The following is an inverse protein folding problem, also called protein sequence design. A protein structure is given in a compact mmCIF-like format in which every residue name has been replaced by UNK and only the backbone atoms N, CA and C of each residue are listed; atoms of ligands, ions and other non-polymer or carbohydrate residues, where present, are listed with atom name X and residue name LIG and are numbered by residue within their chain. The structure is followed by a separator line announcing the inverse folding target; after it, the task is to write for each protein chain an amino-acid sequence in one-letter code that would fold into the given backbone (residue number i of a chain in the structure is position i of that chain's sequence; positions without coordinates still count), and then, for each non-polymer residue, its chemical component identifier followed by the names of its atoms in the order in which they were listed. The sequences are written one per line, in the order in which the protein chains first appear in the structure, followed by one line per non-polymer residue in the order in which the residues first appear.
data_IF_907810394895
#
_entry.id   IF_907810394895
#
_cell.length_a   1.000
_cell.length_b   1.000
_cell.length_c   1.000
_cell.angle_alpha   90.00
_cell.angle_beta   90.00
_cell.angle_gamma   90.00
#
_symmetry.space_group_name_H-M   'P 1'
#
loop_
_entity.id
_entity.type
_entity.pdbx_description
1 polymer ?
#
# COMPACT_ATOMS: atom_id res chain seq x y z
N UNK A 1 -62.50 -27.95 -37.26
CA UNK A 1 -61.52 -28.92 -36.82
C UNK A 1 -60.51 -28.25 -37.49
N UNK A 2 -58.50 -28.47 -36.86
CA UNK A 2 -58.70 -28.23 -36.13
C UNK A 2 -58.04 -27.21 -35.17
N UNK A 3 -57.83 -26.56 -33.78
CA UNK A 3 -56.60 -26.03 -33.07
C UNK A 3 -55.26 -26.51 -33.46
N UNK A 4 -54.36 -25.85 -33.28
CA UNK A 4 -53.32 -26.01 -33.15
C UNK A 4 -52.44 -25.30 -32.08
N UNK A 5 -52.61 -25.46 -30.91
CA UNK A 5 -51.90 -24.68 -29.97
C UNK A 5 -50.18 -24.88 -29.79
N UNK A 6 -49.56 -24.03 -30.41
CA UNK A 6 -47.95 -24.57 -30.00
C UNK A 6 -47.71 -23.29 -29.25
N UNK A 7 -47.73 -24.07 -27.64
CA UNK A 7 -47.27 -23.60 -26.70
C UNK A 7 -45.25 -23.50 -27.25
N UNK A 8 -45.10 -22.33 -27.11
CA UNK A 8 -43.80 -21.26 -27.00
C UNK A 8 -43.68 -22.15 -25.52
N UNK A 9 -42.94 -22.67 -25.45
CA UNK A 9 -42.14 -23.06 -23.91
C UNK A 9 -41.59 -21.84 -23.55
N UNK A 10 -41.42 -20.94 -22.47
CA UNK A 10 -40.42 -19.98 -22.00
C UNK A 10 -39.41 -20.78 -21.65
N UNK A 11 -38.02 -20.29 -22.03
CA UNK A 11 -37.16 -20.88 -21.34
C UNK A 11 -37.18 -20.92 -20.10
N UNK A 12 -37.40 -21.93 -19.31
CA UNK A 12 -37.08 -22.54 -17.71
C UNK A 12 -35.98 -23.33 -17.67
N UNK A 13 -35.03 -22.48 -17.85
CA UNK A 13 -33.66 -22.93 -16.72
C UNK A 13 -32.68 -21.77 -16.46
N UNK A 14 -33.06 -21.66 -15.20
CA UNK A 14 -31.95 -20.76 -14.24
C UNK A 14 -30.65 -20.25 -15.00
N UNK A 15 -30.13 -21.73 -15.87
CA UNK A 15 -28.79 -21.46 -16.23
C UNK A 15 -29.01 -20.55 -17.28
N UNK A 16 -29.88 -20.59 -18.58
CA UNK A 16 -30.06 -19.88 -19.66
C UNK A 16 -30.22 -18.11 -19.30
N UNK A 17 -31.21 -17.72 -17.85
CA UNK A 17 -31.11 -16.32 -17.47
C UNK A 17 -30.09 -16.24 -16.66
N UNK A 18 -28.85 -16.95 -15.94
CA UNK A 18 -27.60 -16.71 -15.18
C UNK A 18 -26.76 -16.45 -16.67
N UNK A 19 -26.69 -17.70 -17.82
CA UNK A 19 -25.90 -17.26 -18.61
C UNK A 19 -25.66 -15.99 -19.68
N UNK A 20 -27.67 -15.17 -19.48
CA UNK A 20 -27.77 -14.38 -20.27
C UNK A 20 -27.49 -13.24 -19.29
N UNK A 21 -27.64 -13.16 -17.86
CA UNK A 21 -26.98 -12.27 -17.14
C UNK A 21 -25.62 -11.82 -16.66
N UNK A 22 -24.74 -13.36 -16.72
CA UNK A 22 -23.11 -12.91 -16.86
C UNK A 22 -22.71 -12.48 -18.59
N UNK A 23 -23.19 -12.54 -19.30
CA UNK A 23 -23.52 -12.02 -21.21
C UNK A 23 -24.01 -10.43 -20.84
N UNK A 24 -25.03 -9.87 -20.01
CA UNK A 24 -25.38 -8.78 -19.77
C UNK A 24 -25.02 -7.61 -18.93
N UNK A 25 -24.05 -8.05 -18.09
CA UNK A 25 -23.38 -7.02 -17.42
C UNK A 25 -22.23 -6.50 -17.93
N UNK A 26 -22.29 -4.99 -18.31
CA UNK A 26 -20.95 -4.92 -18.73
C UNK A 26 -19.51 -4.80 -17.93
N UNK A 27 -18.77 -5.38 -18.08
CA UNK A 27 -17.23 -6.15 -17.08
C UNK A 27 -17.42 -4.65 -16.85
N UNK A 28 -17.04 -4.17 -15.79
CA UNK A 28 -16.59 -3.05 -15.61
C UNK A 28 -14.89 -3.34 -15.80
N UNK A 29 -14.84 -1.56 -16.70
CA UNK A 29 -13.15 -2.41 -17.18
C UNK A 29 -12.35 -2.47 -16.20
N UNK A 30 -12.29 -1.99 -14.57
CA UNK A 30 -11.62 -2.62 -13.82
C UNK A 30 -11.64 -4.00 -13.39
N UNK A 31 -12.64 -4.30 -14.01
CA UNK A 31 -12.70 -6.19 -13.27
C UNK A 31 -12.21 -6.80 -14.53
N UNK A 32 -11.99 -6.64 -15.66
CA UNK A 32 -10.80 -6.90 -16.92
C UNK A 32 -9.91 -7.06 -16.30
N UNK A 33 -9.38 -5.57 -15.77
CA UNK A 33 -8.22 -5.35 -15.74
C UNK A 33 -7.28 -6.29 -14.88
N UNK A 34 -7.93 -6.02 -13.34
CA UNK A 34 -7.37 -6.62 -12.54
C UNK A 34 -7.82 -8.12 -12.62
N UNK A 35 -8.49 -9.16 -13.46
CA UNK A 35 -8.67 -10.40 -13.63
C UNK A 35 -7.71 -10.86 -14.57
N UNK A 36 -7.14 -10.05 -15.66
CA UNK A 36 -5.82 -10.35 -16.34
C UNK A 36 -4.47 -9.50 -15.59
N UNK A 37 -4.54 -9.25 -14.88
CA UNK A 37 -3.68 -8.80 -13.78
C UNK A 37 -3.13 -10.33 -12.83
N UNK A 38 -4.38 -10.84 -12.17
CA UNK A 38 -4.61 -12.04 -11.08
C UNK A 38 -4.06 -13.56 -12.17
N UNK A 39 -4.14 -13.15 -13.13
CA UNK A 39 -4.11 -14.11 -14.25
C UNK A 39 -2.32 -14.46 -14.15
N UNK A 40 -1.59 -13.57 -14.45
CA UNK A 40 -0.46 -12.63 -14.38
C UNK A 40 0.05 -12.67 -16.30
N UNK A 41 1.52 -11.94 -15.68
CA UNK A 41 1.83 -11.84 -17.30
C UNK A 41 3.48 -12.02 -17.14
N UNK A 42 4.09 -12.36 -18.64
CA UNK A 42 5.43 -12.11 -18.17
C UNK A 42 5.68 -10.76 -18.55
N UNK A 43 7.21 -10.02 -17.74
CA UNK A 43 7.82 -9.05 -17.68
C UNK A 43 8.72 -9.17 -17.71
N UNK A 44 9.80 -8.37 -18.52
CA UNK A 44 10.99 -8.81 -18.02
C UNK A 44 11.67 -7.58 -16.87
N UNK A 45 12.39 -8.06 -15.92
CA UNK A 45 13.00 -7.20 -14.96
C UNK A 45 14.44 -6.49 -15.51
N UNK A 46 13.83 -5.69 -15.17
CA UNK A 46 15.44 -4.77 -16.83
C UNK A 46 16.62 -4.32 -15.03
N UNK A 47 17.86 -4.91 -15.04
CA UNK A 47 19.14 -4.04 -14.43
C UNK A 47 20.23 -2.95 -15.32
N UNK A 48 20.68 -2.50 -14.19
CA UNK A 48 21.88 -1.54 -14.58
C UNK A 48 22.67 -1.93 -15.62
N UNK A 49 22.90 -3.62 -15.64
CA UNK A 49 23.87 -3.61 -16.71
C UNK A 49 23.34 -4.12 -18.12
N UNK A 50 21.92 -4.07 -18.25
CA UNK A 50 21.06 -4.35 -19.34
C UNK A 50 20.45 -6.37 -19.31
N UNK A 51 20.88 -6.87 -18.42
CA UNK A 51 20.42 -7.83 -18.05
C UNK A 51 18.85 -8.08 -18.16
N UNK A 52 18.22 -8.58 -18.97
CA UNK A 52 16.47 -8.91 -18.83
C UNK A 52 16.01 -10.36 -18.19
N UNK A 53 15.51 -10.08 -17.34
CA UNK A 53 15.16 -11.24 -16.68
C UNK A 53 13.47 -11.43 -16.45
N UNK A 54 13.28 -12.36 -17.38
CA UNK A 54 11.48 -12.92 -17.89
C UNK A 54 11.04 -13.44 -16.34
N UNK A 55 10.10 -12.94 -15.59
CA UNK A 55 9.11 -12.84 -14.43
C UNK A 55 7.82 -12.68 -15.18
N UNK A 56 7.60 -14.45 -14.34
CA UNK A 56 5.67 -14.36 -14.12
C UNK A 56 4.99 -13.28 -13.50
N UNK A 57 4.44 -11.93 -13.37
CA UNK A 57 4.21 -11.35 -12.46
C UNK A 57 2.69 -11.61 -12.03
N UNK A 58 1.97 -11.60 -11.53
CA UNK A 58 0.94 -11.94 -11.04
C UNK A 58 0.07 -10.42 -9.68
N UNK A 59 -0.73 -10.44 -9.57
CA UNK A 59 -1.51 -10.12 -8.38
C UNK A 59 -2.12 -10.86 -7.15
N UNK A 60 -2.01 -11.11 -6.35
CA UNK A 60 -2.13 -12.40 -5.09
C UNK A 60 -2.30 -11.64 -4.00
N UNK A 61 -3.27 -12.19 -3.01
CA UNK A 61 -3.92 -12.07 -2.15
C UNK A 61 -4.90 -10.58 -2.07
N UNK A 62 -6.47 -11.36 -2.55
CA UNK A 62 -7.30 -9.57 -3.18
C UNK A 62 -6.97 -8.76 -3.52
N UNK A 63 -5.86 -8.53 -4.37
CA UNK A 63 -4.85 -7.40 -5.13
C UNK A 63 -4.26 -6.46 -3.83
N UNK A 64 -4.07 -7.05 -3.14
CA UNK A 64 -2.83 -6.15 -2.34
C UNK A 64 -1.30 -6.64 -2.28
N UNK A 65 -0.97 -7.55 -3.36
CA UNK A 65 0.17 -7.86 -3.35
C UNK A 65 0.89 -8.08 -4.70
N UNK A 66 1.99 -7.41 -5.33
CA UNK A 66 2.32 -7.51 -6.96
C UNK A 66 3.47 -8.57 -6.31
N UNK A 67 3.38 -9.66 -6.96
CA UNK A 67 4.35 -11.30 -7.09
C UNK A 67 4.54 -11.80 -8.09
N UNK A 68 5.82 -11.79 -7.85
CA UNK A 68 7.13 -13.01 -9.07
C UNK A 68 7.62 -13.83 -8.55
N UNK A 69 7.84 -15.09 -8.61
CA UNK A 69 8.63 -16.33 -8.35
C UNK A 69 10.18 -15.96 -9.38
N UNK A 70 11.25 -16.36 -8.56
CA UNK A 70 12.64 -16.57 -9.13
C UNK A 70 12.55 -17.82 -10.17
N UNK A 71 13.38 -17.24 -11.16
CA UNK A 71 13.42 -18.61 -11.94
C UNK A 71 14.21 -19.71 -11.49
N UNK A 72 13.27 -21.17 -11.78
CA UNK A 72 13.75 -22.21 -11.45
C UNK A 72 13.18 -22.37 -9.66
N UNK A 73 12.17 -21.42 -8.90
CA UNK A 73 11.97 -21.54 -8.09
C UNK A 73 10.45 -21.81 -7.66
N UNK A 74 9.70 -22.24 -9.17
CA UNK A 74 8.02 -22.26 -8.72
C UNK A 74 7.56 -22.63 -7.49
N UNK A 75 8.01 -23.12 -6.68
CA UNK A 75 7.45 -24.05 -4.94
C UNK A 75 8.40 -22.76 -3.99
N UNK A 76 8.87 -22.16 -4.48
CA UNK A 76 10.02 -20.83 -3.49
C UNK A 76 8.99 -19.97 -3.09
N UNK A 77 9.58 -19.19 -1.90
CA UNK A 77 8.62 -17.91 -1.55
C UNK A 77 8.36 -16.84 -3.00
N UNK A 78 7.64 -16.47 -3.09
CA UNK A 78 7.22 -15.33 -4.09
C UNK A 78 7.86 -14.39 -3.44
N UNK A 79 8.83 -13.43 -4.35
CA UNK A 79 9.01 -11.85 -4.33
C UNK A 79 7.53 -11.03 -3.98
N UNK A 80 7.52 -10.51 -3.32
CA UNK A 80 6.31 -9.40 -2.90
C UNK A 80 6.24 -8.31 -2.43
N UNK A 81 6.08 -7.37 -3.68
CA UNK A 81 6.15 -5.69 -3.38
C UNK A 81 4.11 -5.24 -2.46
N UNK A 82 4.13 -4.53 -2.02
CA UNK A 82 2.24 -4.55 -1.87
C UNK A 82 2.19 -3.03 -2.37
N UNK A 83 0.98 -3.71 -2.52
CA UNK A 83 0.41 -2.30 -3.17
C UNK A 83 0.33 -0.84 -2.72
N UNK A 84 0.14 -1.27 -1.02
CA UNK A 84 0.27 0.32 -0.22
C UNK A 84 1.73 0.84 -0.40
N UNK A 85 2.55 0.07 -0.58
CA UNK A 85 3.85 0.75 -0.31
C UNK A 85 4.73 1.52 -1.66
N UNK A 86 3.69 1.23 -3.00
CA UNK A 86 4.15 1.80 -4.40
C UNK A 86 3.84 3.31 -4.39
N UNK A 87 5.00 3.99 -4.33
CA UNK A 87 5.11 5.56 -4.44
C UNK A 87 4.09 6.51 -5.52
N UNK A 88 4.86 5.68 -6.81
CA UNK A 88 4.40 6.02 -8.03
C UNK A 88 5.00 5.25 -8.92
N UNK A 89 4.64 5.14 -10.64
CA UNK A 89 4.59 4.53 -11.58
C UNK A 89 5.00 5.41 -12.78
N UNK A 90 6.36 5.47 -13.52
CA UNK A 90 6.72 5.80 -14.53
C UNK A 90 6.48 5.29 -15.50
N UNK A 91 6.25 5.87 -16.81
CA UNK A 91 5.99 5.51 -18.19
C UNK A 91 7.34 5.78 -18.42
N UNK A 92 7.57 4.80 -19.58
CA UNK A 92 8.95 4.53 -20.20
C UNK A 92 10.23 4.44 -19.84
N UNK A 93 11.09 5.41 -20.37
CA UNK A 93 12.53 5.57 -20.01
C UNK A 93 12.97 6.34 -18.53
N UNK A 94 12.21 6.98 -17.86
CA UNK A 94 12.34 7.66 -16.72
C UNK A 94 13.32 7.31 -15.36
N UNK A 95 13.41 6.46 -15.33
CA UNK A 95 14.03 5.83 -14.07
C UNK A 95 15.75 5.78 -14.54
N UNK A 96 17.03 5.70 -13.68
CA UNK A 96 17.86 6.41 -13.49
C UNK A 96 18.68 4.79 -14.30
N UNK A 97 18.06 3.47 -14.20
CA UNK A 97 18.52 2.66 -14.84
C UNK A 97 18.04 2.89 -16.45
N UNK A 98 16.83 3.19 -17.01
CA UNK A 98 16.44 3.06 -18.49
C UNK A 98 17.38 4.27 -18.98
N UNK A 99 17.30 5.39 -18.15
CA UNK A 99 18.85 6.65 -18.95
C UNK A 99 19.88 5.98 -19.09
N UNK A 100 20.40 5.45 -18.31
CA UNK A 100 21.72 4.33 -18.29
C UNK A 100 21.92 3.41 -19.92
N UNK A 101 20.96 2.80 -19.18
CA UNK A 101 20.44 2.08 -20.38
C UNK A 101 20.41 2.43 -22.18
N UNK A 102 19.77 3.34 -21.91
CA UNK A 102 19.52 4.42 -23.26
C UNK A 102 21.34 4.90 -23.62
N UNK A 103 21.66 5.76 -22.82
CA UNK A 103 22.83 6.05 -22.97
C UNK A 103 23.88 4.91 -23.21
N UNK A 104 23.76 3.82 -22.86
CA UNK A 104 24.59 3.12 -23.28
C UNK A 104 24.37 1.77 -24.45
N UNK A 105 23.12 2.34 -25.09
CA UNK A 105 22.62 1.81 -26.45
C UNK A 105 22.24 0.12 -25.99
N UNK A 106 21.61 -0.11 -24.97
CA UNK A 106 21.44 -1.69 -24.79
C UNK A 106 19.64 -1.77 -24.43
N UNK A 107 19.62 -0.62 -25.01
CA UNK A 107 17.60 -0.73 -25.20
C UNK A 107 18.10 0.10 -26.62
N UNK A 108 16.56 -0.27 -27.14
CA UNK A 108 16.36 1.13 -28.66
C UNK A 108 15.23 2.46 -27.84
N UNK A 109 15.14 3.20 -28.78
CA UNK A 109 14.29 4.21 -28.24
C UNK A 109 12.46 3.89 -28.44
N UNK A 110 12.86 2.86 -29.65
CA UNK A 110 11.62 1.93 -30.29
C UNK A 110 10.95 1.27 -28.51
N UNK A 111 11.63 1.24 -28.32
CA UNK A 111 11.40 -0.08 -26.90
C UNK A 111 10.50 0.40 -25.98
N UNK A 112 10.47 2.03 -25.79
CA UNK A 112 10.14 3.33 -24.38
C UNK A 112 8.89 2.69 -24.31
N UNK A 113 7.67 2.73 -25.26
CA UNK A 113 6.43 2.18 -25.20
C UNK A 113 6.36 0.50 -24.44
N UNK A 114 7.25 0.20 -23.97
CA UNK A 114 6.96 -1.10 -23.43
C UNK A 114 7.54 -1.41 -22.18
N UNK A 115 8.02 -0.37 -21.62
CA UNK A 115 8.63 0.09 -20.30
C UNK A 115 7.85 0.77 -19.47
N UNK A 116 8.22 0.84 -18.37
CA UNK A 116 7.83 1.39 -17.13
C UNK A 116 8.70 1.50 -15.48
N UNK A 117 7.92 1.60 -14.66
CA UNK A 117 8.77 1.64 -13.39
C UNK A 117 7.71 2.05 -12.50
N UNK A 118 8.42 0.81 -11.66
CA UNK A 118 7.52 1.08 -10.07
C UNK A 118 8.60 1.75 -8.78
N UNK A 119 8.12 2.64 -8.29
CA UNK A 119 9.18 3.52 -7.30
C UNK A 119 8.40 2.82 -6.40
N UNK A 120 8.84 2.45 -4.94
CA UNK A 120 8.70 2.21 -3.48
C UNK A 120 9.57 2.50 -2.65
N UNK A 121 9.08 2.10 -1.14
CA UNK A 121 10.01 2.87 -0.31
C UNK A 121 10.16 4.20 -0.17
N UNK A 122 9.27 5.17 -0.29
CA UNK A 122 9.46 6.28 -0.31
C UNK A 122 10.28 6.99 -1.55
N UNK A 123 10.28 6.58 -2.65
CA UNK A 123 11.08 6.82 -3.77
C UNK A 123 12.71 6.34 -3.67
N UNK A 124 12.90 5.76 -2.39
CA UNK A 124 14.06 4.86 -2.68
C UNK A 124 14.32 4.10 -3.42
N UNK A 125 13.63 2.97 -3.89
CA UNK A 125 13.71 1.57 -4.78
C UNK A 125 12.96 1.96 -5.61
N UNK A 126 13.32 1.03 -7.18
CA UNK A 126 13.04 1.31 -8.41
C UNK A 126 13.02 -0.65 -8.98
N UNK A 127 11.86 -0.40 -9.55
CA UNK A 127 11.29 -1.98 -9.94
C UNK A 127 11.17 -1.81 -11.94
N UNK A 128 12.26 -1.39 -12.13
CA UNK A 128 12.18 -1.18 -13.79
C UNK A 128 11.55 -2.67 -14.77
N UNK A 129 10.69 -2.28 -15.05
CA UNK A 129 10.55 -3.93 -16.18
C UNK A 129 10.09 -3.18 -17.49
N UNK A 130 9.65 -4.48 -18.21
CA UNK A 130 9.26 -4.15 -19.89
C UNK A 130 8.15 -5.35 -20.15
N UNK A 131 7.11 -5.16 -20.40
CA UNK A 131 6.23 -5.92 -21.47
C UNK A 131 6.60 -6.52 -23.21
N UNK A 132 6.29 -7.29 -23.17
CA UNK A 132 6.25 -7.98 -24.16
C UNK A 132 5.58 -6.93 -25.51
N UNK A 133 4.38 -6.18 -24.99
CA UNK A 133 3.44 -5.00 -25.81
C UNK A 133 3.16 -4.46 -25.34
N UNK A 134 2.67 -3.40 -25.80
CA UNK A 134 2.01 -2.04 -25.20
C UNK A 134 1.15 -2.22 -24.41
N UNK A 135 -0.03 -3.52 -25.13
CA UNK A 135 -1.63 -3.24 -24.30
C UNK A 135 -1.31 -3.97 -23.27
N UNK A 136 -0.39 -4.98 -22.86
CA UNK A 136 -0.15 -5.69 -21.61
C UNK A 136 0.99 -4.86 -20.93
N UNK A 137 1.48 -3.57 -21.22
CA UNK A 137 2.04 -2.56 -20.56
C UNK A 137 0.97 -1.60 -19.61
N UNK A 138 0.12 -1.15 -20.84
CA UNK A 138 -0.84 -0.11 -20.18
C UNK A 138 -2.07 -0.66 -19.59
N UNK A 139 -1.97 -2.39 -19.43
CA UNK A 139 -2.99 -3.09 -18.13
C UNK A 139 -2.18 -2.99 -17.23
N UNK A 140 -0.64 -3.17 -16.89
CA UNK A 140 -0.51 -3.40 -15.70
C UNK A 140 -0.28 -1.81 -15.05
N UNK A 141 -0.06 -0.64 -15.75
CA UNK A 141 -0.39 0.51 -15.45
C UNK A 141 -0.94 1.07 -15.12
N UNK A 142 -2.11 0.36 -15.65
CA UNK A 142 -3.60 0.90 -15.27
C UNK A 142 -3.93 -0.07 -14.03
N UNK A 143 -3.77 -0.71 -13.85
CA UNK A 143 -4.56 -1.69 -12.89
C UNK A 143 -3.62 -1.43 -11.70
N UNK A 144 -2.43 -1.36 -11.64
CA UNK A 144 -1.91 -0.39 -10.25
C UNK A 144 -1.94 0.94 -10.16
N UNK A 145 -2.63 1.79 -10.70
CA UNK A 145 -2.69 3.02 -10.75
C UNK A 145 -4.03 2.96 -10.23
N UNK A 146 -5.26 2.20 -10.66
CA UNK A 146 -6.27 2.13 -10.02
C UNK A 146 -6.31 1.28 -8.55
N UNK A 147 -5.41 0.28 -8.08
CA UNK A 147 -5.30 -0.15 -7.33
C UNK A 147 -4.38 0.98 -6.19
N UNK A 148 -3.64 1.91 -6.95
CA UNK A 148 -2.93 2.91 -5.80
C UNK A 148 -4.30 3.91 -5.38
N UNK A 149 -5.09 4.33 -6.54
CA UNK A 149 -5.94 5.23 -6.36
C UNK A 149 -7.04 4.23 -5.61
N UNK A 150 -7.44 3.03 -5.41
CA UNK A 150 -8.51 2.41 -4.33
C UNK A 150 -7.54 2.88 -3.19
N UNK A 151 -6.17 2.32 -2.90
CA UNK A 151 -5.89 2.79 -1.46
C UNK A 151 -5.95 3.90 -1.13
N UNK A 152 -5.56 4.71 -2.04
CA UNK A 152 -5.59 6.49 -1.37
C UNK A 152 -7.49 6.67 -1.14
N UNK A 153 -8.20 6.17 -2.13
CA UNK A 153 -9.83 6.68 -2.10
C UNK A 153 -10.36 5.77 -0.53
N UNK A 154 -9.93 4.73 -0.75
CA UNK A 154 -10.20 3.94 0.16
C UNK A 154 -9.81 4.42 1.28
N UNK A 155 -8.74 5.30 1.74
CA UNK A 155 -8.29 6.10 2.75
C UNK A 155 -7.56 5.33 3.13
N UNK A 156 -6.67 4.08 3.07
CA UNK A 156 -6.25 3.05 4.06
C UNK A 156 -5.25 3.77 4.38
N UNK A 157 -4.56 4.74 3.93
CA UNK A 157 -3.36 5.69 4.20
C UNK A 157 -3.84 6.47 5.09
N UNK A 158 -5.37 6.86 4.77
CA UNK A 158 -6.30 7.56 6.06
C UNK A 158 -6.88 7.06 7.25
N UNK A 159 -6.86 5.35 7.08
CA UNK A 159 -7.66 4.77 8.27
C UNK A 159 -6.78 4.02 8.70
N UNK A 160 -6.06 3.81 8.65
CA UNK A 160 -4.89 3.83 9.58
C UNK A 160 -4.87 4.50 10.94
N UNK A 161 -5.51 5.50 10.73
CA UNK A 161 -6.29 6.59 11.93
C UNK A 161 -7.43 6.82 12.00
N UNK A 162 -8.56 5.97 11.18
CA UNK A 162 -10.01 6.41 11.76
C UNK A 162 -10.34 4.85 12.32
N UNK A 163 -10.96 5.63 13.83
CA UNK A 163 -11.51 4.46 14.83
C UNK A 163 -12.19 2.69 14.00
N UNK A 164 -12.91 3.67 13.36
CA UNK A 164 -14.26 2.47 12.32
C UNK A 164 -13.52 1.44 11.62
N UNK A 165 -12.24 1.90 10.90
CA UNK A 165 -11.67 0.86 10.68
C UNK A 165 -10.68 -0.42 11.31
N UNK A 166 -10.03 0.33 11.93
CA UNK A 166 -9.65 -0.62 13.31
C UNK A 166 -10.81 -1.97 13.88
N UNK A 167 -11.61 -0.73 14.53
CA UNK A 167 -13.00 -1.48 15.27
C UNK A 167 -13.26 -2.56 13.94
N UNK A 168 -12.98 -2.50 12.76
CA UNK A 168 -13.68 -3.90 11.64
C UNK A 168 -12.58 -4.29 11.70
N UNK A 169 -11.44 -4.58 11.80
CA UNK A 169 -10.04 -5.74 11.87
C UNK A 169 -9.96 -5.99 12.74
N UNK A 170 -10.46 -5.24 14.02
CA UNK A 170 -11.09 -6.55 15.47
C UNK A 170 -12.21 -7.38 15.35
N UNK A 171 -13.34 -7.26 14.50
CA UNK A 171 -14.23 -8.08 14.25
C UNK A 171 -13.89 -9.01 13.32
N UNK A 172 -12.10 -8.75 12.25
CA UNK A 172 -12.27 -10.13 11.51
C UNK A 172 -11.78 -10.64 12.06
N UNK A 173 -10.83 -9.96 13.74
CA UNK A 173 -9.98 -10.89 14.41
C UNK A 173 -10.61 -11.82 15.58
N UNK A 174 -12.03 -11.08 16.05
CA UNK A 174 -12.63 -11.68 16.50
C UNK A 174 -13.26 -12.98 15.78
N UNK A 175 -13.05 -14.20 15.75
CA UNK A 175 -13.21 -15.40 15.47
C UNK A 175 -14.57 -15.94 15.87
N UNK A 176 -14.32 -16.04 17.47
CA UNK A 176 -15.15 -16.56 17.96
C UNK A 176 -16.14 -15.50 18.91
N UNK A 177 -16.76 -14.37 18.06
CA UNK A 177 -17.32 -13.60 18.32
C UNK A 177 -17.49 -13.06 19.69
N UNK A 178 -16.32 -13.32 20.59
CA UNK A 178 -16.07 -13.08 22.28
C UNK A 178 -16.12 -11.76 22.65
N UNK A 179 -16.17 -11.08 21.63
CA UNK A 179 -16.15 -9.44 21.91
C UNK A 179 -14.63 -8.86 22.69
N UNK A 180 -13.51 -9.46 22.74
CA UNK A 180 -12.71 -9.18 22.81
C UNK A 180 -11.36 -10.42 22.10
N UNK A 181 -10.18 -9.56 21.74
CA UNK A 181 -9.12 -10.40 21.05
C UNK A 181 -8.17 -11.21 22.44
N UNK A 182 -8.27 -12.14 22.17
CA UNK A 182 -6.53 -13.03 22.35
C UNK A 182 -5.36 -13.21 22.41
N UNK A 183 -4.32 -12.97 22.59
CA UNK A 183 -3.05 -12.72 22.12
C UNK A 183 -2.90 -13.42 20.62
N UNK A 184 -3.19 -14.79 20.33
CA UNK A 184 -3.04 -15.41 19.18
C UNK A 184 -3.40 -14.91 18.06
N UNK A 185 -5.27 -14.35 18.43
CA UNK A 185 -5.58 -13.92 17.33
C UNK A 185 -5.28 -12.09 17.08
N UNK A 186 -4.92 -11.56 18.01
CA UNK A 186 -4.04 -10.31 17.73
C UNK A 186 -2.68 -10.50 16.83
N UNK A 187 -1.99 -11.50 17.19
CA UNK A 187 -0.56 -11.75 16.18
C UNK A 187 -0.93 -12.55 14.78
N UNK A 188 -1.86 -13.22 15.16
CA UNK A 188 -2.85 -13.62 13.76
C UNK A 188 -2.61 -12.13 13.03
N UNK A 189 -4.12 -11.72 13.33
CA UNK A 189 -4.53 -10.08 12.75
C UNK A 189 -2.51 -9.17 12.27
N UNK A 190 -2.44 -9.28 13.41
CA UNK A 190 -1.16 -8.20 12.99
C UNK A 190 0.30 -9.27 11.39
N UNK A 191 -0.24 -10.25 11.69
CA UNK A 191 0.98 -10.98 10.73
C UNK A 191 -0.32 -10.68 9.10
N UNK A 192 -1.48 -11.21 9.24
CA UNK A 192 -2.04 -10.80 8.30
C UNK A 192 -2.62 -9.31 7.71
N UNK A 193 -2.22 -8.26 8.34
CA UNK A 193 -2.59 -6.88 7.84
C UNK A 193 -1.22 -6.23 7.58
N UNK A 194 -0.45 -6.46 8.61
CA UNK A 194 1.18 -5.94 8.68
C UNK A 194 2.01 -6.56 7.75
N UNK A 195 1.59 -7.40 7.45
CA UNK A 195 2.80 -8.47 6.72
C UNK A 195 4.48 -8.82 7.90
N UNK A 196 4.38 -8.28 8.67
CA UNK A 196 5.25 -7.96 9.75
C UNK A 196 5.77 -8.95 10.57
N UNK A 197 6.66 -9.71 10.26
CA UNK A 197 7.34 -10.52 12.40
C UNK A 197 7.74 -9.79 13.06
N UNK A 198 6.86 -9.27 14.07
CA UNK A 198 6.78 -8.76 15.38
C UNK A 198 7.36 -9.49 16.11
N UNK A 199 8.86 -9.06 16.70
CA UNK A 199 9.66 -9.61 17.95
C UNK A 199 8.51 -10.29 19.19
N UNK A 200 8.83 -11.34 19.29
CA UNK A 200 7.36 -11.61 20.39
C UNK A 200 7.56 -11.22 21.69
N UNK A 201 8.69 -10.40 22.13
CA UNK A 201 9.65 -9.72 23.08
C UNK A 201 8.34 -8.04 23.21
N UNK A 202 8.90 -8.00 21.77
CA UNK A 202 7.67 -6.00 21.22
C UNK A 202 6.66 -6.39 21.21
N UNK A 203 5.53 -7.28 20.72
CA UNK A 203 4.76 -7.61 21.09
C UNK A 203 4.06 -8.25 22.57
N UNK A 204 4.67 -8.85 23.38
CA UNK A 204 4.05 -8.71 24.73
C UNK A 204 3.94 -7.49 25.46
N UNK A 205 5.14 -6.82 25.08
CA UNK A 205 5.01 -5.23 25.93
C UNK A 205 4.50 -5.04 25.37
N UNK A 206 3.86 -4.75 23.80
CA UNK A 206 2.43 -3.78 22.88
C UNK A 206 1.70 -4.30 24.48
N UNK A 207 1.48 -5.51 23.82
CA UNK A 207 -0.17 -6.09 24.30
C UNK A 207 -0.27 -5.76 25.71
N UNK A 208 0.97 -5.65 26.90
CA UNK A 208 0.45 -5.87 27.98
C UNK A 208 -0.10 -3.98 28.04
N UNK A 209 0.94 -3.01 27.92
CA UNK A 209 0.71 -1.49 28.06
C UNK A 209 -0.85 -1.10 27.40
N UNK A 210 -1.04 -2.04 25.80
CA UNK A 210 -2.96 -1.98 25.74
C UNK A 210 -4.18 -2.70 26.72
N UNK A 211 -3.03 -3.52 27.40
CA UNK A 211 -4.24 -4.46 28.61
C UNK A 211 -4.47 -3.55 29.55
N UNK A 212 -4.98 -2.76 29.43
CA UNK A 212 -5.27 -1.66 30.82
C UNK A 212 -6.45 -1.99 32.06
N UNK A 213 -7.23 -2.81 31.24
CA UNK A 213 -8.29 -4.32 32.20
C UNK A 213 -7.69 -5.31 32.79
N UNK A 214 -6.57 -5.47 32.09
CA UNK A 214 -5.33 -6.71 33.07
C UNK A 214 -6.22 -7.57 32.94
N UNK A 215 -7.12 -8.10 32.12
CA UNK A 215 -7.80 -8.87 31.71
C UNK A 215 -7.00 -10.42 30.31
N UNK A 216 -5.96 -10.04 29.79
CA UNK A 216 -4.93 -10.72 29.70
C UNK A 216 -6.20 -10.98 27.94
N UNK A 217 -6.85 -9.73 27.79
CA UNK A 217 -7.40 -9.80 26.38
C UNK A 217 -7.49 -8.60 25.78
N UNK A 218 -7.34 -8.11 24.57
CA UNK A 218 -7.88 -6.58 24.23
C UNK A 218 -9.39 -6.33 23.96
N UNK A 219 -10.08 -5.43 24.58
CA UNK A 219 -11.73 -5.31 24.47
C UNK A 219 -11.31 -4.44 23.22
N UNK A 220 -12.37 -3.93 22.37
CA UNK A 220 -12.62 -2.94 21.16
C UNK A 220 -11.79 -1.36 21.43
N UNK A 221 -11.75 -0.63 22.23
CA UNK A 221 -11.37 0.25 22.94
C UNK A 221 -9.45 0.14 23.17
N UNK A 222 -9.49 -0.64 23.34
CA UNK A 222 -7.82 -1.70 24.42
C UNK A 222 -7.01 -1.66 22.80
N UNK A 223 -7.64 -2.52 21.72
CA UNK A 223 -6.87 -2.95 20.55
C UNK A 223 -6.71 -1.77 19.57
N UNK A 224 -7.96 -0.79 19.81
CA UNK A 224 -8.01 0.80 18.95
C UNK A 224 -6.60 1.48 19.22
N UNK A 225 -6.28 1.34 20.62
CA UNK A 225 -5.06 1.98 21.46
C UNK A 225 -3.52 1.20 21.01
N UNK A 226 -3.94 -0.14 20.78
CA UNK A 226 -2.54 -1.00 20.83
C UNK A 226 -2.18 -0.86 19.33
N UNK A 227 -3.39 -0.95 18.17
CA UNK A 227 -3.13 -0.67 16.69
C UNK A 227 -2.40 0.69 16.46
N UNK A 228 -2.88 1.40 16.80
CA UNK A 228 -2.33 2.72 16.72
C UNK A 228 -1.32 3.04 17.33
N UNK A 229 -0.40 2.70 18.46
CA UNK A 229 0.84 2.98 19.04
C UNK A 229 1.91 1.84 17.96
N UNK A 230 1.04 0.93 17.01
CA UNK A 230 1.87 -0.53 16.20
C UNK A 230 2.26 0.65 15.18
N UNK A 231 1.17 1.64 14.42
CA UNK A 231 1.36 2.16 12.98
C UNK A 231 2.30 3.04 13.21
N UNK A 232 2.43 3.89 14.24
CA UNK A 232 3.17 4.81 14.58
C UNK A 232 4.93 4.59 14.56
N UNK A 233 5.40 5.08 13.19
CA UNK A 233 6.65 5.20 12.97
C UNK A 233 7.78 5.84 14.14
N UNK A 234 8.29 4.98 15.10
CA UNK A 234 8.98 4.73 16.20
C UNK A 234 10.18 5.03 15.49
N UNK A 235 10.75 4.98 14.36
CA UNK A 235 11.46 6.24 13.51
C UNK A 235 11.15 7.50 13.75
N UNK A 236 10.41 8.10 13.38
CA UNK A 236 10.62 9.20 12.70
C UNK A 236 9.67 10.15 14.40
N UNK A 237 9.27 9.41 15.54
CA UNK A 237 9.38 9.97 16.42
C UNK A 237 10.85 10.06 16.66
N UNK A 238 12.07 9.08 17.26
CA UNK A 238 13.15 9.33 17.71
C UNK A 238 13.79 10.11 16.62
N UNK A 239 13.61 10.82 15.32
CA UNK A 239 13.78 12.14 14.37
C UNK A 239 13.32 13.51 15.22
N UNK A 240 12.52 13.04 15.08
CA UNK A 240 11.88 14.65 15.51
C UNK A 240 12.08 15.02 17.20
N UNK A 241 12.11 14.05 18.09
CA UNK A 241 12.87 14.41 19.45
C UNK A 241 14.34 14.32 19.36
N UNK A 242 15.25 14.20 18.28
CA UNK A 242 16.30 14.76 18.37
C UNK A 242 16.73 16.47 17.94
N UNK A 243 15.16 16.77 17.44
CA UNK A 243 15.10 17.91 17.07
C UNK A 243 14.14 19.39 17.69
N UNK A 244 13.55 18.96 18.10
CA UNK A 244 12.38 19.82 19.43
C UNK A 244 12.98 20.00 20.92
N UNK A 245 13.26 20.80 20.93
CA UNK A 245 13.89 21.76 22.51
C UNK A 245 13.32 21.65 23.00
N UNK A 246 12.27 21.55 23.50
CA UNK A 246 11.17 21.22 24.76
C UNK A 246 11.03 20.32 25.43
N UNK A 247 12.05 19.63 25.95
CA UNK A 247 12.47 18.59 26.89
C UNK A 247 10.74 17.80 27.84
N UNK A 248 10.05 18.26 27.49
CA UNK A 248 9.33 17.64 28.55
C UNK A 248 7.67 16.64 27.70
N UNK A 249 7.68 16.39 26.61
CA UNK A 249 6.87 15.72 25.34
C UNK A 249 7.44 14.01 25.75
N UNK A 250 6.74 13.46 27.13
CA UNK A 250 6.91 12.22 27.73
C UNK A 250 5.86 11.67 26.58
N UNK A 251 4.80 12.16 25.98
CA UNK A 251 3.76 11.17 25.08
C UNK A 251 4.24 11.20 23.09
N UNK A 252 4.05 10.27 23.03
CA UNK A 252 3.89 10.70 21.39
C UNK A 252 2.95 11.56 20.58
N UNK A 253 1.70 11.89 21.58
CA UNK A 253 0.92 12.58 21.06
C UNK A 253 1.04 14.50 21.12
N UNK A 254 2.26 14.02 21.74
CA UNK A 254 2.97 15.61 22.34
C UNK A 254 4.10 16.49 21.97
N UNK A 255 4.78 15.91 20.83
CA UNK A 255 5.76 15.69 20.19
C UNK A 255 5.75 16.79 18.58
N UNK A 256 5.68 18.34 18.70
CA UNK A 256 5.73 19.34 17.93
C UNK A 256 6.65 19.87 16.90
N UNK A 257 6.96 19.87 15.87
CA UNK A 257 7.82 21.02 15.73
C UNK A 257 7.56 21.97 14.83
N UNK A 258 8.25 23.18 15.24
CA UNK A 258 7.97 24.17 14.93
C UNK A 258 9.08 24.58 13.36
N UNK A 259 8.43 25.18 12.93
CA UNK A 259 9.11 25.69 11.34
C UNK A 259 10.59 26.16 11.55
N UNK A 260 11.12 26.59 12.99
CA UNK A 260 12.79 26.92 13.02
C UNK A 260 13.37 25.48 13.34
N UNK A 261 12.56 24.85 13.96
CA UNK A 261 13.27 23.24 14.26
C UNK A 261 13.38 22.22 12.99
N UNK A 262 12.35 22.66 12.03
CA UNK A 262 12.17 21.77 10.69
C UNK A 262 12.70 22.28 9.40
N UNK A 263 13.38 23.20 9.65
CA UNK A 263 14.00 24.18 8.78
C UNK A 263 15.94 23.69 9.60
N UNK A 264 15.84 23.45 10.71
CA UNK A 264 17.05 22.76 10.76
C UNK A 264 17.51 21.38 10.93
N UNK A 265 16.30 20.84 10.78
CA UNK A 265 16.36 19.60 10.39
C UNK A 265 16.73 19.47 8.67
N UNK A 266 15.79 20.30 7.78
CA UNK A 266 16.25 20.56 6.30
C UNK A 266 17.69 20.63 5.77
N UNK A 267 18.47 21.63 6.88
CA UNK A 267 19.55 22.04 6.69
C UNK A 267 20.38 21.08 7.29
N UNK A 268 20.14 20.65 8.46
CA UNK A 268 21.70 19.54 9.15
C UNK A 268 21.40 18.34 8.70
N UNK A 269 20.05 17.93 8.79
CA UNK A 269 19.68 16.20 8.80
C UNK A 269 19.39 15.86 7.11
N UNK A 270 19.01 16.73 6.16
CA UNK A 270 18.57 16.80 4.67
C UNK A 270 19.57 17.10 3.77
N UNK A 271 20.15 18.16 4.54
CA UNK A 271 21.59 18.74 3.34
C UNK A 271 20.97 19.85 2.39
N UNK A 272 19.96 20.48 2.89
CA UNK A 272 19.31 21.85 1.77
C UNK A 272 19.58 22.79 2.67
N UNK A 273 20.17 23.89 1.83
CA UNK A 273 20.88 25.01 2.31
C UNK A 273 19.98 26.48 2.40
N UNK A 274 19.76 26.39 0.79
CA UNK A 274 19.51 27.95 0.40
C UNK A 274 17.86 28.62 0.11
N UNK A 275 17.01 27.42 0.95
CA UNK A 275 15.52 27.67 0.85
C UNK A 275 14.69 26.75 2.37
N UNK A 276 15.37 26.76 3.27
CA UNK A 276 15.08 25.59 4.02
C UNK A 276 13.82 26.32 5.15
N UNK A 277 14.10 27.20 5.58
CA UNK A 277 13.13 28.18 5.60
C UNK A 277 11.63 28.26 5.65
N UNK A 278 11.38 28.85 3.99
CA UNK A 278 10.17 29.10 3.36
C UNK A 278 10.14 27.96 2.98
N UNK A 279 10.62 27.10 2.83
CA UNK A 279 10.26 25.01 2.79
C UNK A 279 9.46 24.49 3.77
N UNK A 280 10.05 25.17 4.85
CA UNK A 280 9.35 24.84 6.60
C UNK A 280 8.53 25.18 6.97
N UNK A 281 7.84 25.98 6.63
CA UNK A 281 7.29 26.70 6.32
C UNK A 281 5.46 26.37 5.51
N UNK A 282 6.24 26.30 4.11
CA UNK A 282 5.38 25.14 3.15
C UNK A 282 4.70 23.98 3.47
N UNK A 283 5.31 23.48 3.97
CA UNK A 283 5.79 22.31 4.55
C UNK A 283 4.65 21.71 5.69
N UNK A 284 4.62 22.60 6.49
CA UNK A 284 3.62 22.78 7.10
C UNK A 284 2.49 23.14 7.09
N UNK A 285 2.42 23.91 6.35
CA UNK A 285 0.86 24.58 5.77
C UNK A 285 0.12 23.30 4.87
N UNK A 286 1.13 22.97 4.37
CA UNK A 286 0.47 21.60 3.27
C UNK A 286 0.20 19.88 3.59
N UNK A 287 1.11 19.88 4.96
CA UNK A 287 1.17 18.62 5.32
C UNK A 287 0.38 18.57 6.95
N UNK A 288 0.27 19.63 7.86
CA UNK A 288 -0.33 19.51 8.96
C UNK A 288 -1.92 19.14 8.86
N UNK A 289 -2.35 18.49 9.23
CA UNK A 289 -3.63 18.25 9.35
C UNK A 289 -4.56 19.07 10.39
N UNK A 290 -4.53 19.23 11.47
CA UNK A 290 -4.85 19.97 12.53
C UNK A 290 -4.54 21.55 12.60
N UNK A 291 -5.92 22.42 11.94
CA UNK A 291 -6.08 23.52 12.13
C UNK A 291 -5.43 24.63 13.04
N UNK A 292 -5.37 24.08 14.01
CA UNK A 292 -4.99 24.93 14.97
C UNK A 292 -3.63 24.97 15.43
N UNK A 293 -2.70 23.47 15.06
CA UNK A 293 -1.33 23.54 14.87
C UNK A 293 -0.74 24.23 13.86
N UNK A 294 -1.63 24.19 12.42
CA UNK A 294 -1.22 24.82 11.10
C UNK A 294 -1.09 25.81 11.27
N UNK A 295 -1.92 26.56 11.98
CA UNK A 295 -2.24 27.99 12.31
C UNK A 295 -1.11 28.81 13.43
N UNK A 296 -0.41 27.81 14.19
CA UNK A 296 0.67 27.99 15.21
C UNK A 296 2.01 27.84 14.59
N UNK A 297 2.00 27.35 13.29
CA UNK A 297 3.14 26.66 12.58
C UNK A 297 3.85 25.66 13.35
N UNK A 298 3.15 24.77 14.23
CA UNK A 298 3.81 23.46 14.20
C UNK A 298 2.99 22.52 13.36
N UNK A 299 4.13 21.31 13.10
CA UNK A 299 4.02 20.18 12.80
C UNK A 299 3.90 18.94 14.16
N UNK A 300 3.18 18.02 13.94
CA UNK A 300 2.78 16.99 14.19
C UNK A 300 3.31 15.87 13.78
N UNK A 301 3.66 14.38 14.71
CA UNK A 301 4.07 13.28 13.93
C UNK A 301 3.12 12.57 12.72
N UNK A 302 2.17 12.88 12.45
CA UNK A 302 0.76 12.75 11.94
C UNK A 302 0.83 12.74 10.52
#
# INVERSE_FOLDING_TARGET
MKSSNKRQQQPTSYSAIATALVKATPINPSDDVFFRMKTGALLFKCKPDGTKYPRQFYLYNSEDMLSYHESGKLFGKPNVYLIKEIDEIRCGYHSNTFKRLLSKRRVNDSDEMFAFTIMYDNHQHALDLMARDQITRDTWINGLQLLMERYSRSGVAKFINTDNWILNQFRIADKDDSGSLTKQECQSLLTDVLNTKMPNRLFQLMFKEADISKEGLLNPEEFLQFFKSLTRRQDLYKIMQQHVKDGDSMSLDSIKMNAQELSHFLIHTQGESDMASDRALKLIEQSEMDEKLRAQGLLSVD
#
